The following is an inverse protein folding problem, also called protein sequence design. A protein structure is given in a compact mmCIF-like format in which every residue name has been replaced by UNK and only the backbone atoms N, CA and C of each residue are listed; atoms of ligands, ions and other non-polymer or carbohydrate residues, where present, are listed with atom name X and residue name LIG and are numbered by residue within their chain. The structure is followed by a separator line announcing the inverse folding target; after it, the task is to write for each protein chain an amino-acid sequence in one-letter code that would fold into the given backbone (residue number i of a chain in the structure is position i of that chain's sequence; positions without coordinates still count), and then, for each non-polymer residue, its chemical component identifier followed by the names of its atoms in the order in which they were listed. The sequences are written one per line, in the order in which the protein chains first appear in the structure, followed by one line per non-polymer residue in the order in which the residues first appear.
data_IF_888980463850
#
_entry.id   IF_888980463850
#
_cell.length_a   1.000
_cell.length_b   1.000
_cell.length_c   1.000
_cell.angle_alpha   90.00
_cell.angle_beta   90.00
_cell.angle_gamma   90.00
#
_symmetry.space_group_name_H-M   'P 1'
#
loop_
_entity.id
_entity.type
_entity.pdbx_description
1 polymer ?
#
# COMPACT_ATOMS: atom_id res chain seq x y z
N UNK A 1 -19.67 -5.53 -1.19
CA UNK A 1 -18.98 -4.43 0.15
C UNK A 1 -20.22 -3.48 -0.12
N UNK A 2 -19.94 -2.62 1.03
CA UNK A 2 -21.52 -1.76 1.76
C UNK A 2 -20.06 -0.66 0.93
N UNK A 3 -20.90 0.76 0.24
CA UNK A 3 -20.04 1.69 -0.19
C UNK A 3 -18.98 2.31 0.60
N UNK A 4 -19.65 2.19 2.22
CA UNK A 4 -18.90 3.24 3.15
C UNK A 4 -17.36 2.19 3.49
N UNK A 5 -17.17 0.80 2.76
CA UNK A 5 -16.08 -0.12 3.20
C UNK A 5 -14.82 0.30 2.66
N UNK A 6 -13.99 0.88 4.02
CA UNK A 6 -12.80 0.97 3.99
C UNK A 6 -11.50 -0.35 4.00
N UNK A 7 -10.92 -0.28 2.58
CA UNK A 7 -10.07 -1.89 2.44
C UNK A 7 -8.77 -1.04 2.94
N UNK A 8 -8.37 -2.19 3.47
CA UNK A 8 -6.46 -2.26 3.97
C UNK A 8 -5.70 -3.26 2.96
N UNK A 9 -4.60 -2.56 2.54
CA UNK A 9 -3.81 -3.38 1.34
C UNK A 9 -2.81 -2.92 2.00
N UNK A 10 -2.79 -4.43 3.17
CA UNK A 10 -1.25 -5.08 3.42
C UNK A 10 -0.62 -5.84 2.79
N UNK A 11 -0.96 -6.54 1.75
CA UNK A 11 -0.23 -8.20 1.49
C UNK A 11 0.55 -7.15 0.17
N UNK A 12 1.95 -7.99 0.21
CA UNK A 12 2.41 -7.96 -1.64
C UNK A 12 3.61 -7.02 -1.72
N UNK A 13 4.42 -6.65 -3.12
CA UNK A 13 5.16 -6.05 -3.12
C UNK A 13 4.84 -5.14 -3.74
N UNK A 14 5.48 -3.76 -4.35
CA UNK A 14 5.27 -2.75 -5.13
C UNK A 14 4.30 -2.80 -6.07
N UNK A 15 4.48 -3.82 -7.12
CA UNK A 15 3.23 -4.44 -8.30
C UNK A 15 2.52 -4.70 -7.68
N UNK A 16 2.39 -5.27 -6.83
CA UNK A 16 1.08 -5.78 -6.63
C UNK A 16 0.19 -5.03 -5.58
N UNK A 17 0.48 -4.42 -4.73
CA UNK A 17 -0.40 -3.04 -3.76
C UNK A 17 -0.87 -2.06 -4.50
N UNK A 18 0.08 -1.59 -5.59
CA UNK A 18 -0.01 -0.88 -7.04
C UNK A 18 -1.60 -0.98 -7.54
N UNK A 19 -1.35 -2.59 -8.04
CA UNK A 19 -2.42 -2.73 -9.00
C UNK A 19 -3.76 -3.13 -7.95
N UNK A 20 -3.88 -3.64 -6.76
CA UNK A 20 -4.40 -3.60 -6.01
C UNK A 20 -5.27 -2.55 -5.94
N UNK A 21 -4.35 -0.99 -5.12
CA UNK A 21 -4.90 0.29 -5.02
C UNK A 21 -5.67 1.01 -6.13
N UNK A 22 -5.09 0.70 -7.35
CA UNK A 22 -5.96 1.10 -8.80
C UNK A 22 -7.21 0.25 -8.81
N UNK A 23 -7.45 -0.99 -8.83
CA UNK A 23 -8.46 -1.51 -8.21
C UNK A 23 -9.59 -1.40 -7.61
N UNK A 24 -9.02 -0.68 -6.24
CA UNK A 24 -10.01 -0.55 -5.57
C UNK A 24 -10.18 0.80 -5.23
N UNK A 25 -9.49 1.39 -5.88
CA UNK A 25 -10.12 3.10 -6.10
C UNK A 25 -10.80 3.53 -7.34
N UNK A 26 -10.16 2.41 -8.53
CA UNK A 26 -11.63 2.53 -9.45
C UNK A 26 -13.20 1.98 -9.04
N UNK A 27 -13.20 0.67 -8.18
CA UNK A 27 -14.09 0.22 -8.23
C UNK A 27 -14.81 1.47 -6.80
N UNK A 28 -14.43 2.60 -6.56
CA UNK A 28 -15.14 3.61 -5.13
C UNK A 28 -15.14 3.28 -4.06
N UNK A 29 -13.91 2.17 -3.73
CA UNK A 29 -14.11 2.29 -2.35
C UNK A 29 -12.93 3.26 -1.57
N UNK A 30 -13.12 3.74 -0.17
CA UNK A 30 -11.83 4.00 0.66
C UNK A 30 -10.70 2.98 0.93
N UNK A 31 -9.11 2.94 0.69
CA UNK A 31 -8.37 2.74 0.63
C UNK A 31 -7.39 3.10 1.93
N UNK A 32 -6.75 1.75 2.86
CA UNK A 32 -5.56 2.53 3.71
C UNK A 32 -4.60 1.42 2.98
N UNK A 33 -3.18 2.14 2.95
CA UNK A 33 -2.03 1.52 2.34
C UNK A 33 -1.26 1.25 3.51
N UNK A 34 -0.40 -0.18 4.09
CA UNK A 34 0.00 -0.72 4.73
C UNK A 34 1.62 -1.67 4.10
N UNK A 35 1.42 -1.71 3.05
CA UNK A 35 2.34 -2.76 1.97
C UNK A 35 3.89 -2.68 2.26
N UNK A 36 4.02 -0.76 2.37
CA UNK A 36 5.41 -0.84 2.30
C UNK A 36 6.05 -0.62 3.80
N UNK A 37 5.15 -0.56 4.52
CA UNK A 37 5.37 -0.35 5.90
C UNK A 37 5.19 -1.36 7.15
N UNK A 38 6.00 -2.86 6.66
CA UNK A 38 6.19 -3.48 7.29
C UNK A 38 8.06 -3.33 8.57
N UNK A 39 7.42 -2.38 9.44
CA UNK A 39 8.37 -2.06 10.64
C UNK A 39 9.31 -3.23 11.31
N UNK A 40 8.20 -4.40 11.28
CA UNK A 40 8.86 -5.54 11.70
C UNK A 40 9.91 -6.35 10.95
N UNK A 41 9.95 -5.74 9.46
CA UNK A 41 11.08 -6.03 8.33
C UNK A 41 11.95 -5.41 8.85
N UNK A 42 13.06 -5.53 9.79
CA UNK A 42 14.22 -5.34 9.32
C UNK A 42 15.49 -5.04 8.32
N UNK A 43 16.19 -4.38 8.01
CA UNK A 43 17.23 -4.33 6.92
C UNK A 43 18.48 -3.91 7.21
N UNK A 44 19.56 -4.16 6.81
CA UNK A 44 20.69 -3.54 7.55
C UNK A 44 20.97 -2.73 6.66
N UNK A 45 21.29 -1.34 7.63
CA UNK A 45 21.43 0.27 6.98
C UNK A 45 20.65 0.59 6.83
N UNK A 46 20.17 2.45 6.03
CA UNK A 46 19.28 3.26 6.37
C UNK A 46 17.96 2.43 5.60
N UNK A 47 17.54 1.64 6.16
CA UNK A 47 16.11 1.27 5.56
C UNK A 47 15.04 2.44 6.00
N UNK A 48 14.68 3.14 6.43
CA UNK A 48 14.29 3.90 6.32
C UNK A 48 13.95 4.85 5.30
N UNK A 49 14.94 4.52 4.35
CA UNK A 49 15.19 5.55 3.14
C UNK A 49 14.10 4.59 2.48
N UNK A 50 14.16 3.38 2.74
CA UNK A 50 12.80 2.44 1.27
C UNK A 50 11.55 3.18 1.71
N UNK A 51 11.55 2.80 3.55
CA UNK A 51 10.38 3.22 3.60
C UNK A 51 9.61 4.73 2.91
N UNK A 52 10.60 5.91 3.00
CA UNK A 52 10.11 6.99 2.73
C UNK A 52 9.94 7.57 1.64
N UNK A 53 10.32 6.75 0.45
CA UNK A 53 10.44 7.05 -0.72
C UNK A 53 9.20 6.14 -1.10
N UNK A 54 8.06 5.38 -0.33
CA UNK A 54 6.99 4.77 -0.58
C UNK A 54 5.92 5.73 -0.56
N UNK A 55 5.16 6.06 -1.89
CA UNK A 55 4.30 7.04 -2.57
C UNK A 55 3.25 6.35 -2.63
N UNK A 56 2.13 6.29 -1.54
CA UNK A 56 0.66 5.60 -1.71
C UNK A 56 0.09 6.14 -3.33
N UNK A 57 0.40 7.62 -3.77
CA UNK A 57 -0.43 7.67 -5.14
C UNK A 57 0.09 7.06 -6.45
N UNK A 58 1.38 6.44 -6.33
CA UNK A 58 2.02 5.72 -7.45
C UNK A 58 1.94 4.76 -8.12
N UNK A 59 -0.07 4.71 -8.35
CA UNK A 59 -0.81 4.13 -9.09
C UNK A 59 -1.48 4.35 -10.34
N UNK A 60 -1.78 3.22 -11.06
CA UNK A 60 -2.44 3.99 -12.69
C UNK A 60 -4.05 3.44 -12.33
#
# INVERSE_FOLDING_TARGET
LKPDTLIHVWKGNQQSYQREMANITSAGYRTLLSSPWYLNRIAYGQDWQAIYKADPQDFK
#
